data_IF_301972029529
#
_entry.id   IF_301972029529
#
_cell.length_a   1.000
_cell.length_b   1.000
_cell.length_c   1.000
_cell.angle_alpha   90.00
_cell.angle_beta   90.00
_cell.angle_gamma   90.00
#
_symmetry.space_group_name_H-M   'P 1'
#
loop_
_entity.id
_entity.type
_entity.pdbx_description
1 polymer ?
#
# COMPACT_ATOMS: atom_id res chain seq x y z
N UNK A 1 -4.27 2.20 33.30
CA UNK A 1 -3.70 3.61 32.53
C UNK A 1 -4.20 2.54 31.53
N UNK A 2 -5.07 3.57 30.25
CA UNK A 2 -5.54 3.36 28.51
C UNK A 2 -4.44 2.78 28.01
N UNK A 3 -4.16 1.88 27.28
CA UNK A 3 -3.07 1.34 26.44
C UNK A 3 -2.79 3.02 25.65
N UNK A 4 -1.54 2.79 25.42
CA UNK A 4 -1.27 4.18 23.82
C UNK A 4 -1.64 3.42 22.72
N UNK A 5 -2.48 3.94 22.28
CA UNK A 5 -2.56 4.08 20.68
C UNK A 5 -1.87 3.65 19.80
N UNK A 6 -2.26 2.40 18.86
CA UNK A 6 -1.11 2.21 17.96
C UNK A 6 -1.81 3.39 16.79
N UNK A 7 -0.39 3.64 16.10
CA UNK A 7 -0.12 4.62 14.94
C UNK A 7 0.59 3.87 14.06
N UNK A 8 0.59 3.25 13.52
CA UNK A 8 1.87 2.33 12.72
C UNK A 8 1.64 2.97 10.92
N UNK A 9 2.42 2.12 10.43
CA UNK A 9 2.73 2.29 8.84
C UNK A 9 3.67 1.01 8.50
N UNK A 10 3.07 0.48 7.39
CA UNK A 10 3.35 -0.97 6.94
C UNK A 10 4.68 -1.01 5.96
N UNK A 11 5.55 -1.85 6.08
CA UNK A 11 6.61 -1.72 5.49
C UNK A 11 6.65 -2.86 4.36
N UNK A 12 5.19 -2.67 3.46
CA UNK A 12 5.24 -3.02 2.51
C UNK A 12 6.19 -3.73 1.31
N UNK A 13 6.53 -4.37 0.31
CA UNK A 13 7.25 -5.01 -0.80
C UNK A 13 8.64 -4.33 -0.28
N UNK A 14 9.06 -4.72 0.79
CA UNK A 14 10.81 -5.05 1.29
C UNK A 14 10.46 -6.71 1.34
N UNK A 15 9.95 -7.25 2.10
CA UNK A 15 10.16 -9.25 2.08
C UNK A 15 9.36 -9.86 1.32
N UNK A 16 8.31 -8.94 1.36
CA UNK A 16 7.10 -9.66 0.12
C UNK A 16 6.60 -8.66 -0.86
N UNK A 17 7.33 -9.07 -1.80
CA UNK A 17 7.00 -8.62 -3.20
C UNK A 17 6.09 -8.97 -3.83
N UNK A 18 5.63 -7.01 -4.29
CA UNK A 18 4.73 -6.56 -4.61
C UNK A 18 4.36 -5.86 -6.03
N UNK A 19 4.33 -6.29 -7.76
CA UNK A 19 5.19 -5.93 -8.80
C UNK A 19 4.25 -4.66 -8.84
N UNK A 20 3.08 -4.09 -8.65
CA UNK A 20 2.65 -2.61 -8.40
C UNK A 20 3.19 -1.89 -7.71
N UNK A 21 3.77 -2.16 -6.69
CA UNK A 21 4.57 -1.26 -5.97
C UNK A 21 6.25 -0.92 -6.12
N UNK A 22 6.81 -2.02 -6.72
CA UNK A 22 8.56 -1.83 -7.54
C UNK A 22 8.05 -2.17 -9.08
N UNK A 23 7.13 -1.81 -9.85
CA UNK A 23 7.32 -2.72 -10.69
C UNK A 23 8.58 -2.76 -12.00
N UNK A 24 9.72 -1.99 -11.35
CA UNK A 24 11.37 -1.81 -12.13
C UNK A 24 11.67 -3.44 -11.56
N UNK A 25 11.78 -3.73 -10.25
CA UNK A 25 12.29 -4.84 -9.84
C UNK A 25 11.46 -6.62 -10.99
N UNK A 26 10.64 -6.34 -11.21
CA UNK A 26 10.18 -7.20 -11.98
C UNK A 26 10.56 -6.89 -13.56
N UNK A 27 11.79 -5.52 -14.09
CA UNK A 27 11.54 -5.41 -15.34
C UNK A 27 12.54 -6.40 -16.34
N UNK A 28 11.97 -6.69 -17.72
CA UNK A 28 12.46 -7.74 -18.38
C UNK A 28 11.49 -9.11 -18.08
N UNK A 29 10.28 -8.92 -17.15
CA UNK A 29 9.62 -10.58 -16.94
C UNK A 29 8.20 -9.87 -17.11
N UNK A 30 6.92 -10.66 -17.29
CA UNK A 30 6.12 -10.69 -16.72
C UNK A 30 5.30 -11.51 -15.98
N UNK A 31 6.18 -11.77 -14.83
CA UNK A 31 6.03 -12.26 -13.48
C UNK A 31 5.22 -11.23 -12.75
N UNK A 32 4.21 -11.35 -12.29
CA UNK A 32 3.30 -10.94 -11.43
C UNK A 32 3.63 -10.98 -9.95
N UNK A 33 3.93 -11.88 -9.22
CA UNK A 33 4.32 -12.26 -7.94
C UNK A 33 5.69 -13.21 -8.16
N UNK A 34 6.27 -12.76 -6.71
CA UNK A 34 7.72 -13.70 -6.54
C UNK A 34 7.93 -15.15 -6.67
N UNK A 35 7.11 -15.81 -6.81
CA UNK A 35 6.88 -16.65 -7.30
C UNK A 35 7.21 -17.30 -8.52
N UNK A 36 6.94 -16.71 -9.67
CA UNK A 36 6.91 -16.16 -10.94
C UNK A 36 8.26 -15.50 -11.49
N UNK A 37 8.31 -14.55 -10.87
CA UNK A 37 9.93 -13.69 -10.29
C UNK A 37 11.03 -15.04 -10.74
N UNK A 38 11.11 -15.76 -9.56
CA UNK A 38 12.24 -16.57 -9.56
C UNK A 38 12.05 -17.63 -10.19
N UNK A 39 10.94 -18.04 -10.94
CA UNK A 39 11.35 -19.15 -12.15
C UNK A 39 11.26 -18.14 -13.00
N UNK A 40 11.40 -17.17 -13.67
CA UNK A 40 11.44 -16.50 -15.04
C UNK A 40 13.17 -15.86 -14.88
N UNK A 41 13.77 -15.66 -13.74
CA UNK A 41 15.02 -14.68 -14.08
C UNK A 41 15.79 -15.51 -13.85
N UNK A 42 16.98 -15.71 -14.20
CA UNK A 42 18.63 -16.05 -14.21
C UNK A 42 18.85 -16.18 -12.72
N UNK A 43 19.13 -17.14 -12.31
CA UNK A 43 19.27 -16.90 -10.37
C UNK A 43 20.73 -16.16 -10.11
N UNK A 44 21.41 -15.87 -10.51
CA UNK A 44 22.47 -14.51 -10.35
C UNK A 44 21.62 -12.93 -10.29
N UNK A 45 21.12 -12.90 -11.16
CA UNK A 45 20.13 -11.90 -11.72
C UNK A 45 19.09 -11.17 -10.40
N UNK A 46 18.44 -12.99 -9.94
CA UNK A 46 17.69 -12.81 -9.32
C UNK A 46 17.84 -12.23 -8.00
N UNK A 47 18.90 -13.27 -7.41
CA UNK A 47 19.82 -12.73 -6.12
C UNK A 47 20.57 -11.06 -6.12
N UNK A 48 21.11 -10.99 -7.22
CA UNK A 48 21.33 -9.56 -7.30
C UNK A 48 19.99 -8.60 -6.87
N UNK A 49 18.77 -8.34 -7.68
CA UNK A 49 18.01 -7.71 -7.61
C UNK A 49 17.38 -7.74 -6.24
N UNK A 50 17.36 -8.79 -5.58
CA UNK A 50 16.71 -8.90 -4.63
C UNK A 50 17.68 -8.44 -3.25
N UNK A 51 18.60 -8.89 -3.21
CA UNK A 51 19.37 -7.82 -2.83
C UNK A 51 19.65 -6.64 -2.83
N UNK A 52 19.96 -5.94 -3.60
CA UNK A 52 19.89 -4.40 -4.03
C UNK A 52 18.23 -3.86 -3.69
N UNK A 53 18.07 -4.43 -4.18
CA UNK A 53 15.92 -4.42 -3.64
C UNK A 53 15.86 -4.04 -2.23
N UNK A 54 16.35 -5.22 -1.09
CA UNK A 54 16.16 -6.02 0.32
C UNK A 54 17.43 -4.61 1.22
N UNK A 55 18.31 -3.96 0.51
CA UNK A 55 19.21 -3.54 1.15
C UNK A 55 18.91 -1.79 1.09
N UNK A 56 18.18 -0.94 -0.27
CA UNK A 56 18.06 -0.04 -0.42
C UNK A 56 16.70 -0.10 -0.23
N UNK A 57 15.36 -0.52 -0.08
CA UNK A 57 13.96 -0.19 -0.48
C UNK A 57 13.64 0.07 0.91
N UNK A 58 14.33 -0.13 2.18
CA UNK A 58 13.70 -0.02 3.61
C UNK A 58 15.42 0.06 4.29
N UNK A 59 15.67 1.38 4.80
CA UNK A 59 17.13 1.72 5.17
C UNK A 59 16.70 2.62 6.50
N UNK A 60 17.78 2.67 7.55
CA UNK A 60 17.39 3.14 8.90
C UNK A 60 17.42 4.48 9.52
N UNK A 61 17.52 5.37 7.88
CA UNK A 61 17.04 6.39 8.15
C UNK A 61 15.57 6.64 7.56
N UNK A 62 14.65 5.63 6.92
CA UNK A 62 12.94 5.45 6.85
C UNK A 62 12.48 5.45 8.43
N UNK A 63 13.10 4.47 9.21
CA UNK A 63 12.52 4.26 10.53
C UNK A 63 12.62 5.66 11.07
N UNK A 64 13.83 6.25 11.04
CA UNK A 64 14.09 7.51 11.65
C UNK A 64 12.97 8.36 11.56
N UNK A 65 13.11 8.60 10.10
CA UNK A 65 11.77 9.48 9.82
C UNK A 65 10.54 9.02 10.17
N UNK A 66 9.87 7.84 9.81
CA UNK A 66 8.77 7.38 10.62
C UNK A 66 8.35 7.47 11.88
N UNK A 67 9.27 7.36 13.06
CA UNK A 67 9.26 7.92 14.59
C UNK A 67 8.90 9.30 14.41
N UNK A 68 9.58 10.11 13.41
CA UNK A 68 9.52 11.61 13.44
C UNK A 68 8.40 12.07 12.86
N UNK A 69 7.45 11.13 12.34
CA UNK A 69 5.83 11.50 12.21
C UNK A 69 5.22 11.25 13.38
N UNK A 70 5.59 10.91 14.15
CA UNK A 70 4.50 10.36 15.87
C UNK A 70 3.93 9.30 16.00
N UNK A 71 4.35 8.54 14.62
CA UNK A 71 3.91 6.88 14.97
C UNK A 71 4.93 6.76 15.72
N UNK A 72 4.22 5.26 16.41
CA UNK A 72 5.17 4.50 17.11
C UNK A 72 4.81 2.65 16.72
N UNK A 73 4.47 2.18 15.38
CA UNK A 73 4.87 1.17 15.18
C UNK A 73 5.00 0.69 14.04
N UNK A 74 5.80 0.10 13.36
CA UNK A 74 5.48 -0.60 12.20
C UNK A 74 5.55 -1.91 12.15
N UNK A 75 4.13 -2.75 10.97
CA UNK A 75 3.92 -3.52 10.50
C UNK A 75 5.07 -4.01 9.27
N UNK A 76 5.72 -5.13 9.96
CA UNK A 76 6.81 -5.55 8.57
C UNK A 76 6.15 -7.06 7.64
N UNK A 77 5.83 -6.81 6.48
CA UNK A 77 5.17 -8.37 5.97
C UNK A 77 6.24 -9.53 6.08
N UNK A 78 6.31 -10.13 6.15
CA UNK A 78 7.35 -11.61 6.44
C UNK A 78 7.30 -12.83 5.13
N UNK A 79 7.53 -13.29 4.52
CA UNK A 79 7.31 -14.27 3.81
C UNK A 79 7.84 -15.07 4.59
N UNK A 80 6.66 -16.72 4.02
CA UNK A 80 6.51 -18.36 5.18
C UNK A 80 8.37 -18.82 4.83
N UNK A 81 8.39 -18.24 3.82
CA UNK A 81 10.32 -18.74 3.27
C UNK A 81 11.47 -18.18 3.99
N UNK A 82 10.73 -17.05 5.11
CA UNK A 82 12.13 -16.32 5.55
C UNK A 82 13.29 -16.70 6.47
N UNK A 83 13.36 -17.88 6.68
CA UNK A 83 14.59 -18.58 7.24
C UNK A 83 15.20 -19.23 6.13
N UNK A 84 14.94 -19.51 4.47
CA UNK A 84 15.27 -19.66 3.67
C UNK A 84 15.88 -21.74 3.64
N UNK A 85 14.73 -22.15 4.40
CA UNK A 85 14.85 -23.36 4.53
C UNK A 85 14.07 -24.14 3.38
N UNK A 86 13.52 -23.99 2.30
CA UNK A 86 13.01 -24.44 1.47
C UNK A 86 13.47 -23.85 -0.08
N UNK A 87 14.55 -24.37 -1.09
CA UNK A 87 14.97 -23.94 -1.92
C UNK A 87 13.77 -24.36 -3.19
N UNK A 88 13.55 -22.81 -3.82
CA UNK A 88 15.11 -22.09 -4.11
C UNK A 88 15.09 -20.74 -3.49
N UNK A 89 14.30 -20.56 -2.28
CA UNK A 89 14.07 -19.33 -1.85
C UNK A 89 15.30 -19.40 -0.66
N UNK A 90 15.95 -18.02 -0.17
CA UNK A 90 16.93 -17.68 0.34
C UNK A 90 16.24 -17.23 1.72
N UNK A 91 17.14 -17.02 2.78
CA UNK A 91 16.75 -16.15 3.81
C UNK A 91 17.05 -14.52 3.92
N UNK A 92 16.12 -14.03 4.34
CA UNK A 92 15.98 -12.68 4.33
C UNK A 92 15.78 -12.47 5.73
N UNK A 93 16.02 -13.39 6.54
CA UNK A 93 15.86 -13.19 8.12
C UNK A 93 16.40 -11.67 8.78
N UNK A 94 17.98 -11.28 8.23
CA UNK A 94 18.84 -10.65 8.82
C UNK A 94 18.39 -9.24 8.54
N UNK A 95 17.72 -9.19 6.72
CA UNK A 95 16.75 -7.76 6.88
C UNK A 95 15.73 -7.41 8.29
N UNK A 96 15.02 -8.41 8.86
CA UNK A 96 14.11 -8.16 9.93
C UNK A 96 15.12 -8.16 11.28
N UNK A 97 15.87 -8.61 11.48
CA UNK A 97 16.80 -8.58 12.46
C UNK A 97 17.44 -6.73 12.59
N UNK A 98 17.77 -6.10 11.51
CA UNK A 98 18.11 -5.18 11.53
C UNK A 98 16.86 -4.11 11.79
N UNK A 99 15.78 -4.58 11.15
CA UNK A 99 14.47 -3.58 11.60
C UNK A 99 14.24 -3.72 13.17
N UNK A 100 14.39 -4.56 13.66
CA UNK A 100 14.67 -4.56 15.17
C UNK A 100 15.33 -3.39 16.09
N UNK A 101 16.34 -3.65 15.10
CA UNK A 101 17.85 -2.90 15.59
C UNK A 101 17.56 -1.19 15.85
N UNK A 102 16.89 -0.97 14.05
CA UNK A 102 16.62 0.38 13.95
C UNK A 102 15.03 0.72 14.53
N UNK A 103 13.91 -0.22 14.48
CA UNK A 103 13.23 0.25 15.56
C UNK A 103 13.11 0.53 16.40
N UNK A 104 13.76 -0.24 17.44
CA UNK A 104 14.16 -0.12 19.07
C UNK A 104 14.66 1.19 19.17
N UNK A 105 16.31 1.37 18.58
CA UNK A 105 16.91 3.16 18.60
C UNK A 105 15.93 4.03 18.33
N UNK A 106 15.03 3.89 17.42
CA UNK A 106 13.55 5.27 17.68
C UNK A 106 12.35 5.08 18.34
N UNK A 107 12.46 4.10 18.84
CA UNK A 107 11.43 4.18 20.05
C UNK A 107 10.07 3.28 19.03
N UNK A 108 10.31 2.92 18.30
CA UNK A 108 9.19 2.43 17.41
C UNK A 108 8.85 0.78 17.84
N UNK A 109 7.85 0.25 17.59
CA UNK A 109 7.36 -0.99 17.65
C UNK A 109 7.00 -2.01 16.54
N UNK A 110 7.45 -3.43 16.69
CA UNK A 110 7.42 -4.11 15.23
C UNK A 110 6.46 -5.28 15.51
N UNK A 111 5.29 -5.07 14.59
CA UNK A 111 3.84 -5.94 14.33
C UNK A 111 5.12 -6.82 13.44
N UNK A 112 5.17 -8.21 13.58
CA UNK A 112 5.91 -8.95 12.38
C UNK A 112 4.32 -9.49 11.96
N UNK A 113 3.99 -9.68 10.40
CA UNK A 113 2.47 -9.97 9.67
C UNK A 113 3.41 -11.56 8.97
N UNK A 114 3.12 -12.85 9.28
CA UNK A 114 3.17 -13.91 8.27
C UNK A 114 2.22 -13.15 7.36
N UNK A 115 2.57 -13.11 6.34
CA UNK A 115 2.30 -12.34 5.14
C UNK A 115 1.61 -13.13 3.79
N UNK A 116 2.66 -14.21 3.96
CA UNK A 116 2.00 -15.60 2.67
C UNK A 116 2.53 -16.47 3.26
N UNK A 117 1.82 -17.93 2.34
CA UNK A 117 1.69 -19.11 2.84
C UNK A 117 2.62 -19.73 1.28
N UNK A 118 2.86 -21.13 2.01
CA UNK A 118 3.58 -22.00 0.80
C UNK A 118 1.77 -22.42 -0.07
N UNK A 119 1.79 -22.25 -1.02
CA UNK A 119 0.14 -22.16 -2.06
C UNK A 119 -0.47 -21.53 -1.78
N UNK A 120 -0.15 -20.15 -1.08
CA UNK A 120 -1.04 -18.54 -0.67
C UNK A 120 -2.32 -19.14 -0.56
N UNK A 121 -2.63 -18.29 0.64
CA UNK A 121 -4.03 -18.64 1.18
C UNK A 121 -5.48 -17.41 0.68
N UNK A 122 -4.73 -16.36 -0.32
CA UNK A 122 -5.63 -15.32 -0.76
C UNK A 122 -6.08 -15.99 -2.23
N UNK A 123 -5.12 -15.97 -2.85
CA UNK A 123 -4.80 -16.04 -4.76
C UNK A 123 -3.99 -14.97 -5.14
N UNK A 124 -3.97 -13.58 -4.05
CA UNK A 124 -3.65 -12.51 -5.08
C UNK A 124 -1.93 -12.22 -5.21
N UNK A 125 -1.44 -11.29 -5.61
CA UNK A 125 0.02 -11.12 -5.63
C UNK A 125 0.76 -10.95 -4.04
N UNK A 126 -0.33 -10.19 -3.51
CA UNK A 126 0.51 -10.38 -2.03
C UNK A 126 1.06 -11.61 -0.82
N UNK A 127 -0.05 -12.64 -1.64
CA UNK A 127 -0.02 -14.16 -1.10
C UNK A 127 1.65 -14.63 -1.77
N UNK A 128 2.13 -13.95 -2.68
CA UNK A 128 3.46 -14.25 -3.47
C UNK A 128 2.95 -15.53 -4.39
N UNK A 129 1.86 -15.93 -4.77
CA UNK A 129 1.64 -16.94 -5.98
C UNK A 129 0.17 -16.82 -6.17
N UNK A 130 -0.40 -15.92 -7.56
CA UNK A 130 -1.15 -15.32 -8.42
C UNK A 130 -1.99 -16.10 -8.41
N UNK A 131 -3.30 -16.45 -8.15
CA UNK A 131 -4.30 -17.19 -8.81
C UNK A 131 -4.21 -18.38 -8.21
N UNK A 132 -3.61 -18.85 -7.13
CA UNK A 132 -3.25 -19.85 -6.28
C UNK A 132 -4.21 -20.20 -4.72
N UNK A 133 -4.87 -20.72 -4.66
CA UNK A 133 -5.14 -20.43 -2.89
C UNK A 133 -5.31 -21.42 -2.73
N UNK A 134 -4.33 -22.63 -2.05
CA UNK A 134 -4.80 -24.15 -1.65
C UNK A 134 -3.75 -24.87 -0.13
N UNK A 135 -3.16 -23.43 0.61
CA UNK A 135 -2.40 -23.66 1.85
C UNK A 135 -3.41 -24.70 2.44
N UNK A 136 -4.53 -23.99 3.11
CA UNK A 136 -5.10 -25.04 3.75
C UNK A 136 -5.95 -26.61 3.85
N UNK A 137 -5.39 -26.76 2.16
CA UNK A 137 -6.12 -28.29 2.14
C UNK A 137 -4.79 -28.95 2.02
N UNK A 138 -3.03 -28.65 2.02
CA UNK A 138 -2.23 -29.51 2.90
C UNK A 138 -1.91 -29.00 4.14
N UNK A 139 -2.06 -30.54 4.52
CA UNK A 139 -1.59 -30.46 6.37
C UNK A 139 -0.37 -30.08 6.32
N UNK A 140 1.11 -30.57 5.57
CA UNK A 140 2.48 -30.74 5.68
C UNK A 140 2.65 -28.97 5.68
N UNK A 141 1.72 -28.40 4.62
CA UNK A 141 2.44 -26.64 4.57
C UNK A 141 1.23 -26.37 5.43
N UNK A 142 0.68 -26.62 6.17
CA UNK A 142 -0.11 -26.01 7.12
C UNK A 142 1.07 -25.75 8.54
N UNK A 143 1.14 -27.27 9.12
CA UNK A 143 2.20 -27.80 10.19
C UNK A 143 3.28 -26.92 9.54
N UNK A 144 3.84 -26.77 8.75
CA UNK A 144 5.03 -25.70 7.98
C UNK A 144 5.02 -24.28 8.50
N UNK A 145 4.00 -23.30 8.17
CA UNK A 145 3.50 -21.93 8.14
C UNK A 145 3.53 -22.07 10.27
N UNK A 146 2.99 -23.13 10.72
CA UNK A 146 3.01 -23.62 12.52
C UNK A 146 4.14 -23.62 12.73
N UNK A 147 5.30 -23.73 12.17
CA UNK A 147 6.76 -23.83 12.47
C UNK A 147 7.50 -22.75 12.42
N UNK A 148 6.94 -21.72 10.90
CA UNK A 148 7.30 -20.34 10.83
C UNK A 148 7.53 -19.50 11.88
N UNK A 149 5.50 -19.21 12.36
CA UNK A 149 5.36 -19.05 13.20
C UNK A 149 6.16 -19.08 14.94
N UNK A 150 6.66 -20.10 15.64
CA UNK A 150 7.15 -20.84 16.05
C UNK A 150 8.38 -20.35 16.27
N UNK A 151 9.29 -20.55 15.17
CA UNK A 151 10.43 -19.96 15.21
C UNK A 151 10.67 -18.45 15.15
N UNK A 152 9.30 -17.53 14.23
CA UNK A 152 9.55 -15.71 15.02
C UNK A 152 9.44 -15.80 16.24
N UNK A 153 8.53 -16.41 17.03
CA UNK A 153 8.20 -16.21 18.28
C UNK A 153 9.32 -16.70 19.23
N UNK A 154 9.86 -17.55 18.74
CA UNK A 154 11.45 -17.70 19.57
C UNK A 154 12.29 -17.36 19.51
N UNK A 155 12.35 -16.62 18.20
CA UNK A 155 13.53 -15.49 18.07
C UNK A 155 13.32 -14.49 18.33
N UNK A 156 12.15 -13.67 18.83
CA UNK A 156 11.87 -12.16 18.59
C UNK A 156 11.32 -12.09 19.99
N UNK A 157 10.71 -13.13 20.36
CA UNK A 157 9.73 -13.05 21.22
C UNK A 157 10.38 -12.01 22.64
N UNK A 158 11.40 -11.60 23.00
CA UNK A 158 12.43 -11.43 24.16
C UNK A 158 12.20 -9.96 23.70
N UNK A 159 11.85 -9.62 22.77
CA UNK A 159 12.94 -8.30 22.26
C UNK A 159 12.09 -7.17 22.71
N UNK A 160 12.45 -6.21 23.29
CA UNK A 160 12.12 -5.29 23.63
C UNK A 160 10.68 -4.16 22.79
N UNK A 161 11.24 -4.30 21.35
CA UNK A 161 11.02 -3.68 20.34
C UNK A 161 9.82 -4.59 19.61
N UNK A 162 9.43 -6.10 20.23
CA UNK A 162 8.40 -6.33 19.69
C UNK A 162 7.15 -5.93 20.21
N UNK A 163 5.85 -6.02 19.12
CA UNK A 163 5.21 -5.30 19.70
C UNK A 163 4.06 -7.00 19.79
N UNK A 164 4.46 -7.81 18.61
CA UNK A 164 3.65 -8.87 18.09
C UNK A 164 4.08 -9.62 17.36
N UNK A 165 3.18 -10.45 16.80
CA UNK A 165 3.38 -11.61 15.46
C UNK A 165 1.71 -11.60 15.49
N UNK A 166 1.34 -11.26 13.84
CA UNK A 166 0.17 -11.30 13.33
C UNK A 166 0.45 -12.82 12.36
N UNK A 167 -0.53 -13.83 12.89
CA UNK A 167 -0.69 -15.38 12.80
C UNK A 167 -0.64 -15.64 11.18
N UNK A 168 -1.34 -14.63 10.23
CA UNK A 168 -1.75 -14.77 9.21
C UNK A 168 -2.17 -13.58 8.07
N UNK A 169 -1.74 -13.07 7.43
CA UNK A 169 -2.50 -11.75 6.47
C UNK A 169 -3.47 -12.28 5.89
N UNK A 170 -4.50 -11.73 5.46
CA UNK A 170 -5.81 -11.89 4.72
C UNK A 170 -6.14 -13.30 3.91
N UNK A 171 -6.56 -14.14 4.56
CA UNK A 171 -6.80 -15.23 4.31
C UNK A 171 -7.79 -15.30 4.02
N UNK A 172 -8.70 -15.73 3.18
CA UNK A 172 -9.51 -14.98 2.07
C UNK A 172 -11.30 -15.65 2.20
N UNK A 173 -11.70 -15.23 2.61
CA UNK A 173 -13.31 -15.57 2.60
C UNK A 173 -14.25 -16.20 1.41
N UNK A 174 -14.87 -17.13 1.72
CA UNK A 174 -16.00 -17.29 0.08
C UNK A 174 -16.49 -16.17 -0.46
N UNK A 175 -17.27 -14.99 0.23
CA UNK A 175 -17.39 -13.82 -0.53
C UNK A 175 -16.03 -13.06 -1.12
N UNK A 176 -15.35 -13.18 -1.03
CA UNK A 176 -14.33 -12.44 -1.19
C UNK A 176 -13.76 -13.30 -2.45
N UNK A 177 -13.28 -14.31 -2.31
CA UNK A 177 -12.95 -15.54 -2.87
C UNK A 177 -14.02 -15.37 -4.95
N UNK A 178 -15.21 -15.64 -4.78
CA UNK A 178 -15.99 -15.69 -5.46
C UNK A 178 -16.64 -14.11 -6.33
N UNK A 179 -16.35 -13.23 -5.53
CA UNK A 179 -16.27 -12.02 -6.05
C UNK A 179 -15.29 -11.13 -7.28
N UNK A 180 -14.05 -11.81 -7.00
CA UNK A 180 -12.91 -11.58 -7.25
C UNK A 180 -12.30 -12.84 -8.20
N UNK A 181 -12.08 -12.64 -9.34
CA UNK A 181 -11.55 -13.96 -10.72
C UNK A 181 -10.13 -14.19 -9.94
N UNK A 182 -9.91 -14.88 -8.73
CA UNK A 182 -8.18 -15.20 -8.42
C UNK A 182 -8.12 -16.26 -8.85
N UNK A 183 -8.65 -17.69 -9.18
CA UNK A 183 -7.96 -18.45 -9.67
C UNK A 183 -8.04 -18.26 -11.38
N UNK A 184 -8.58 -17.48 -11.93
CA UNK A 184 -8.48 -16.80 -13.44
C UNK A 184 -7.46 -16.51 -13.85
N UNK A 185 -6.50 -15.95 -12.72
CA UNK A 185 -5.31 -15.10 -12.98
C UNK A 185 -3.94 -16.13 -13.03
N UNK A 186 -4.42 -16.97 -12.56
CA UNK A 186 -3.24 -18.39 -12.52
C UNK A 186 -2.39 -18.42 -13.63
N UNK A 187 -1.35 -18.50 -13.74
CA UNK A 187 -0.16 -18.81 -14.77
C UNK A 187 -0.62 -20.31 -15.03
N UNK A 188 -0.31 -20.76 -13.87
CA UNK A 188 -0.15 -22.30 -14.36
C UNK A 188 -1.54 -22.87 -14.20
N UNK A 189 -2.38 -23.22 -14.53
CA UNK A 189 -3.87 -23.71 -14.48
C UNK A 189 -3.93 -25.28 -13.57
N UNK A 190 -3.37 -26.13 -13.81
CA UNK A 190 -2.65 -27.32 -13.07
C UNK A 190 -2.23 -26.72 -11.83
N UNK A 191 -1.35 -25.80 -11.64
CA UNK A 191 -0.77 -25.59 -9.91
C UNK A 191 -2.28 -24.83 -9.39
N UNK A 192 -3.07 -24.18 -10.44
CA UNK A 192 -4.64 -23.62 -9.59
C UNK A 192 -5.49 -24.72 -9.19
N UNK A 193 -5.05 -25.63 -9.77
CA UNK A 193 -6.16 -26.95 -9.34
C UNK A 193 -6.01 -27.25 -8.48
N UNK A 194 -7.57 -27.63 -7.38
CA UNK A 194 -7.88 -27.64 -6.40
C UNK A 194 -7.55 -26.17 -5.13
N UNK A 195 -7.58 -25.17 -5.49
CA UNK A 195 -7.91 -23.81 -4.48
C UNK A 195 -9.12 -23.40 -4.36
N UNK A 196 -9.20 -22.65 -3.24
CA UNK A 196 -10.34 -22.34 -3.01
C UNK A 196 -10.40 -21.32 -1.78
N UNK A 197 -11.36 -20.96 -1.29
CA UNK A 197 -11.65 -19.96 0.02
C UNK A 197 -11.19 -20.51 1.20
N UNK A 198 -10.62 -19.99 2.07
CA UNK A 198 -9.98 -21.05 3.39
C UNK A 198 -11.62 -20.87 3.86
N UNK A 199 -11.70 -21.89 4.57
CA UNK A 199 -13.31 -21.65 5.67
C UNK A 199 -12.61 -21.22 6.92
N UNK A 200 -13.96 -21.01 7.55
CA UNK A 200 -13.94 -20.06 8.74
C UNK A 200 -13.39 -21.26 10.26
N UNK A 201 -13.96 -22.14 9.85
CA UNK A 201 -13.98 -23.37 10.81
C UNK A 201 -12.72 -23.79 10.79
N UNK A 202 -11.77 -24.09 9.73
CA UNK A 202 -10.42 -24.22 9.48
C UNK A 202 -9.34 -23.19 10.35
N UNK A 203 -9.78 -21.63 9.69
CA UNK A 203 -9.33 -20.64 10.71
C UNK A 203 -8.89 -20.76 12.03
N UNK A 204 -10.03 -20.50 12.30
CA UNK A 204 -10.57 -20.77 13.65
C UNK A 204 -9.56 -21.80 15.01
N UNK A 205 -9.51 -22.89 14.21
CA UNK A 205 -8.31 -23.96 14.91
C UNK A 205 -7.46 -24.40 14.49
N UNK A 206 -6.73 -23.05 12.86
CA UNK A 206 -5.47 -22.90 12.88
C UNK A 206 -5.22 -21.71 14.05
N UNK A 207 -5.93 -20.73 13.93
CA UNK A 207 -5.71 -20.03 15.13
C UNK A 207 -4.91 -20.28 16.55
N UNK A 208 -6.48 -20.99 16.87
CA UNK A 208 -5.84 -21.73 17.93
C UNK A 208 -4.57 -22.32 18.31
N UNK A 209 -4.19 -23.20 17.45
CA UNK A 209 -3.04 -24.00 17.53
C UNK A 209 -1.64 -23.18 17.02
N UNK A 210 -1.99 -22.00 16.44
CA UNK A 210 -0.77 -20.72 16.55
C UNK A 210 -0.51 -20.07 17.97
N UNK A 211 -1.54 -19.83 18.07
CA UNK A 211 -1.69 -18.72 19.78
C UNK A 211 -1.02 -20.27 20.74
N UNK A 212 -1.13 -21.01 20.89
CA UNK A 212 -0.36 -22.33 21.63
C UNK A 212 0.51 -21.77 21.46
N UNK A 213 1.37 -22.60 20.34
CA UNK A 213 2.37 -22.58 20.30
C UNK A 213 3.49 -21.07 20.24
N UNK A 214 2.31 -20.27 19.75
CA UNK A 214 3.52 -18.67 20.63
C UNK A 214 3.73 -18.18 21.23
N UNK A 215 2.65 -18.80 22.25
CA UNK A 215 2.33 -18.66 24.00
C UNK A 215 3.54 -19.96 24.75
N UNK A 216 3.86 -20.46 24.01
CA UNK A 216 5.47 -21.51 24.02
C UNK A 216 6.72 -20.84 24.22
N UNK A 217 6.54 -19.69 23.49
CA UNK A 217 8.09 -19.13 22.98
C UNK A 217 7.97 -17.54 23.32
N UNK A 218 7.03 -17.22 23.22
CA UNK A 218 6.82 -15.83 23.30
C UNK A 218 5.93 -15.22 24.87
N UNK A 219 6.30 -14.37 25.70
CA UNK A 219 5.31 -13.67 26.64
C UNK A 219 4.12 -13.41 26.20
N UNK A 220 3.42 -13.41 27.84
CA UNK A 220 1.90 -12.81 27.57
C UNK A 220 2.20 -11.20 26.89
N UNK A 221 3.34 -10.48 27.74
CA UNK A 221 2.85 -9.39 27.14
C UNK A 221 3.10 -8.63 25.89
N UNK A 222 3.39 -9.61 24.91
CA UNK A 222 3.61 -9.35 23.38
C UNK A 222 2.23 -9.90 22.90
N UNK A 223 2.03 -9.19 21.84
CA UNK A 223 0.57 -9.88 21.02
C UNK A 223 0.84 -10.49 20.15
N UNK A 224 -0.30 -11.34 20.32
CA UNK A 224 -1.02 -12.35 19.09
C UNK A 224 -1.99 -11.52 18.34
N UNK A 225 -2.07 -11.55 17.31
CA UNK A 225 -3.19 -10.69 15.96
C UNK A 225 -3.54 -11.56 15.37
N UNK A 226 -4.94 -11.78 14.74
CA UNK A 226 -5.19 -12.66 14.21
C UNK A 226 -6.04 -11.45 12.67
N UNK A 227 -5.51 -12.19 11.77
CA UNK A 227 -6.76 -11.47 10.85
C UNK A 227 -8.25 -11.69 10.41
N UNK A 228 -9.32 -11.03 10.34
CA UNK A 228 -10.80 -11.02 10.03
C UNK A 228 -10.99 -11.69 8.99
N UNK A 229 -10.24 -12.27 8.00
CA UNK A 229 -10.25 -13.34 7.07
C UNK A 229 -11.38 -12.57 6.00
N UNK A 230 -11.87 -11.18 5.95
CA UNK A 230 -13.20 -10.42 5.81
C UNK A 230 -14.34 -10.79 5.91
N UNK A 231 -14.43 -11.36 7.20
CA UNK A 231 -15.31 -11.70 8.34
C UNK A 231 -15.43 -11.07 9.58
N UNK A 232 -15.67 -10.00 9.87
CA UNK A 232 -15.16 -9.13 10.77
C UNK A 232 -16.32 -10.01 11.71
N UNK A 233 -17.90 -9.33 11.83
CA UNK A 233 -18.38 -10.05 12.90
C UNK A 233 -18.62 -10.95 13.34
N UNK A 234 -17.91 -12.49 12.47
CA UNK A 234 -18.12 -13.49 12.85
C UNK A 234 -17.14 -14.20 13.88
N UNK A 235 -16.14 -13.41 14.38
CA UNK A 235 -15.54 -13.78 15.18
C UNK A 235 -16.07 -13.35 16.78
N UNK A 236 -17.19 -12.73 17.07
CA UNK A 236 -17.50 -12.41 18.44
C UNK A 236 -17.90 -13.45 19.52
N UNK A 237 -17.95 -14.40 18.55
CA UNK A 237 -18.53 -15.90 19.78
C UNK A 237 -16.97 -16.75 19.89
N UNK A 238 -16.09 -16.48 18.87
CA UNK A 238 -15.04 -16.99 19.13
C UNK A 238 -14.31 -16.47 20.13
N UNK A 239 -14.08 -15.32 20.07
CA UNK A 239 -13.15 -14.44 21.79
C UNK A 239 -14.02 -14.34 22.48
N UNK A 240 -15.21 -14.81 22.64
CA UNK A 240 -16.38 -14.11 23.96
C UNK A 240 -16.03 -15.17 24.82
N UNK A 241 -15.77 -16.55 23.90
CA UNK A 241 -14.98 -17.65 24.78
C UNK A 241 -14.11 -17.93 25.86
N UNK A 242 -13.06 -16.76 26.15
CA UNK A 242 -12.00 -16.04 26.51
C UNK A 242 -10.94 -16.97 26.25
N UNK A 243 -9.78 -17.21 27.38
CA UNK A 243 -8.78 -17.74 27.74
C UNK A 243 -7.35 -17.65 26.58
N UNK A 244 -7.60 -16.69 25.60
CA UNK A 244 -7.09 -16.12 25.10
C UNK A 244 -6.40 -14.57 25.45
N UNK A 245 -5.00 -14.53 26.12
CA UNK A 245 -4.36 -13.00 26.41
C UNK A 245 -3.83 -12.23 25.65
N UNK A 246 -4.00 -10.61 25.32
CA UNK A 246 -2.88 -9.85 24.47
C UNK A 246 -3.37 -10.48 23.23
N UNK A 247 -4.32 -10.87 22.53
CA UNK A 247 -5.30 -10.68 21.68
C UNK A 247 -5.96 -9.63 20.69
N UNK A 248 -5.40 -9.44 19.53
CA UNK A 248 -6.01 -8.94 18.69
C UNK A 248 -6.91 -9.28 17.62
N UNK A 249 -7.98 -8.50 17.10
CA UNK A 249 -8.51 -8.97 15.68
C UNK A 249 -8.01 -7.77 14.81
N UNK A 250 -7.39 -7.91 13.97
CA UNK A 250 -6.94 -7.38 12.40
C UNK A 250 -7.82 -7.14 11.35
N UNK A 251 -8.11 -5.87 10.82
CA UNK A 251 -9.34 -5.89 10.12
C UNK A 251 -9.05 -4.84 8.60
N UNK A 252 -8.99 -5.22 7.44
CA UNK A 252 -8.31 -4.16 6.18
C UNK A 252 -9.59 -3.50 5.88
N UNK A 253 -9.44 -2.30 5.96
CA UNK A 253 -10.29 -1.45 5.24
C UNK A 253 -10.32 -0.55 4.53
N UNK A 254 -10.69 -0.42 3.43
CA UNK A 254 -10.50 0.07 2.14
C UNK A 254 -11.23 0.81 1.15
N UNK A 255 -11.50 2.27 1.70
CA UNK A 255 -12.56 2.95 0.50
C UNK A 255 -12.14 2.81 -1.41
N UNK A 256 -11.10 2.14 -1.69
CA UNK A 256 -10.72 2.33 -2.74
C UNK A 256 -11.63 0.74 -3.03
N UNK A 257 -11.28 -0.58 -2.14
CA UNK A 257 -11.81 -2.04 -2.54
C UNK A 257 -13.32 -1.67 -3.00
N UNK A 258 -14.25 -0.68 -1.72
CA UNK A 258 -16.02 -0.48 -2.04
C UNK A 258 -16.15 0.09 -3.43
N UNK A 259 -14.98 1.09 -4.07
CA UNK A 259 -15.43 1.66 -5.31
C UNK A 259 -15.61 0.67 -6.50
N UNK A 260 -14.86 -0.34 -6.16
CA UNK A 260 -14.63 -1.20 -7.29
C UNK A 260 -16.33 -2.24 -7.44
N UNK A 261 -17.09 -2.26 -6.32
CA UNK A 261 -18.40 -2.51 -6.25
C UNK A 261 -19.86 -1.63 -6.38
N UNK A 262 -19.50 -0.20 -5.85
CA UNK A 262 -20.19 1.05 -6.38
C UNK A 262 -19.90 2.11 -7.19
N UNK A 263 -20.86 2.19 -8.20
CA UNK A 263 -20.28 3.75 -9.15
C UNK A 263 -20.00 5.06 -8.80
N UNK A 264 -20.64 5.16 -7.20
CA UNK A 264 -20.52 6.30 -6.50
C UNK A 264 -19.46 6.63 -5.45
N UNK A 265 -18.85 7.54 -6.75
CA UNK A 265 -17.42 8.05 -5.95
C UNK A 265 -17.37 9.62 -5.58
N UNK A 266 -18.43 9.84 -4.32
CA UNK A 266 -18.70 11.29 -3.80
C UNK A 266 -18.40 10.91 -2.08
N UNK A 267 -17.74 11.81 -1.12
CA UNK A 267 -17.82 11.91 -0.03
C UNK A 267 -18.97 11.57 1.02
N UNK A 268 -20.19 11.50 0.64
CA UNK A 268 -21.26 11.24 1.34
C UNK A 268 -20.96 9.56 1.75
N UNK A 269 -20.67 8.74 0.41
CA UNK A 269 -21.12 7.35 0.05
C UNK A 269 -20.03 6.78 1.40
N UNK A 270 -18.70 7.52 1.40
CA UNK A 270 -17.01 6.96 2.57
C UNK A 270 -18.07 6.82 3.75
N UNK A 271 -18.57 8.27 3.89
CA UNK A 271 -19.11 8.17 5.54
C UNK A 271 -20.11 7.41 5.55
N UNK A 272 -21.11 6.86 5.14
CA UNK A 272 -21.84 5.99 5.07
C UNK A 272 -21.35 4.41 5.21
N UNK A 273 -20.00 4.18 3.93
CA UNK A 273 -19.75 3.09 4.26
C UNK A 273 -18.24 2.91 5.67
N UNK A 274 -17.64 4.35 6.19
CA UNK A 274 -16.93 4.05 6.88
C UNK A 274 -18.04 4.44 8.41
N UNK A 275 -18.93 4.45 8.44
CA UNK A 275 -19.94 4.65 9.85
C UNK A 275 -20.69 2.95 9.52
N UNK A 276 -20.86 2.09 9.18
CA UNK A 276 -21.01 0.70 8.48
C UNK A 276 -19.70 0.22 9.21
N UNK A 277 -18.62 0.72 8.78
CA UNK A 277 -17.45 -0.64 9.63
C UNK A 277 -17.13 0.43 10.86
N UNK A 278 -17.55 0.98 11.37
CA UNK A 278 -17.25 1.94 12.59
C UNK A 278 -17.98 0.97 13.62
N UNK A 279 -19.29 0.81 12.76
CA UNK A 279 -20.38 -0.27 13.37
C UNK A 279 -20.05 -1.66 14.17
N UNK A 280 -19.70 -1.69 13.08
CA UNK A 280 -18.99 -3.78 13.13
C UNK A 280 -18.04 -3.52 13.89
N UNK A 281 -17.16 -2.82 13.57
CA UNK A 281 -16.07 -3.06 14.61
C UNK A 281 -16.51 -2.73 16.12
N UNK A 282 -16.99 -1.42 16.43
CA UNK A 282 -17.58 -1.52 17.64
C UNK A 282 -18.00 -2.57 18.46
N UNK A 283 -18.82 -3.39 17.68
CA UNK A 283 -19.39 -4.28 17.82
C UNK A 283 -18.67 -5.33 18.26
N UNK A 284 -17.67 -5.85 17.71
CA UNK A 284 -16.26 -6.71 17.85
C UNK A 284 -15.31 -6.24 19.00
N UNK A 285 -15.42 -4.90 18.99
CA UNK A 285 -14.66 -4.86 20.19
C UNK A 285 -15.00 -5.03 21.43
N UNK A 286 -15.93 -5.40 22.01
CA UNK A 286 -16.85 -5.90 23.15
C UNK A 286 -16.21 -6.97 23.64
N UNK A 287 -15.88 -8.14 22.60
CA UNK A 287 -14.98 -9.33 22.40
C UNK A 287 -13.69 -9.20 22.61
N UNK A 288 -12.51 -8.36 21.85
CA UNK A 288 -11.35 -7.97 21.54
C UNK A 288 -10.89 -7.24 20.96
N UNK A 289 -9.88 -6.54 21.26
CA UNK A 289 -9.25 -4.73 20.63
C UNK A 289 -9.45 -5.34 19.26
N UNK A 290 -9.36 -3.75 18.48
CA UNK A 290 -9.79 -4.31 16.92
C UNK A 290 -8.60 -3.40 16.10
N UNK A 291 -7.47 -3.80 15.37
CA UNK A 291 -6.91 -3.44 14.66
C UNK A 291 -6.94 -2.97 13.25
N UNK A 292 -6.61 -1.90 12.74
CA UNK A 292 -7.10 -1.76 11.60
C UNK A 292 -5.43 -1.68 10.63
N UNK A 293 -5.10 -2.57 10.34
CA UNK A 293 -4.01 -3.03 10.33
C UNK A 293 -3.72 -2.74 8.90
N UNK A 294 -4.70 -2.86 8.24
CA UNK A 294 -4.32 -2.01 6.43
C UNK A 294 -5.69 -0.87 6.34
N UNK A 295 -5.13 0.35 5.56
CA UNK A 295 -5.88 1.37 5.02
C UNK A 295 -5.38 2.45 4.49
N UNK A 296 -6.06 3.02 3.59
CA UNK A 296 -4.58 4.12 2.52
C UNK A 296 -6.12 5.09 2.45
N UNK A 297 -5.70 6.55 1.90
CA UNK A 297 -6.57 7.29 1.31
C UNK A 297 -6.36 7.02 -0.52
N UNK A 298 -5.84 6.15 -0.93
CA UNK A 298 -6.51 6.20 -2.37
C UNK A 298 -8.22 6.16 -2.96
N UNK A 299 -8.39 6.69 -3.43
CA UNK A 299 -9.96 7.30 -3.45
C UNK A 299 -10.45 7.46 -5.14
N UNK A 300 -11.06 7.30 -5.93
CA UNK A 300 -11.40 7.86 -7.06
C UNK A 300 -11.62 9.24 -6.94
N UNK A 301 -11.99 10.25 -5.81
CA UNK A 301 -13.05 11.10 -5.26
C UNK A 301 -11.54 11.96 -5.43
N UNK A 302 -10.47 11.30 -5.17
CA UNK A 302 -9.18 12.44 -4.35
C UNK A 302 -8.52 12.05 -5.90
N UNK A 303 -7.74 10.98 -6.32
CA UNK A 303 -7.33 10.64 -6.83
C UNK A 303 -7.32 10.65 -8.66
N UNK A 304 -8.45 10.87 -9.10
CA UNK A 304 -9.22 11.18 -10.22
C UNK A 304 -9.98 12.64 -10.44
N UNK A 305 -8.90 13.44 -9.95
CA UNK A 305 -9.03 14.90 -10.60
C UNK A 305 -9.38 14.42 -12.69
N UNK A 306 -10.19 15.39 -12.87
CA UNK A 306 -11.12 15.24 -14.58
C UNK A 306 -10.22 15.85 -15.22
N UNK A 307 -8.61 15.26 -15.01
CA UNK A 307 -7.38 15.68 -16.33
C UNK A 307 -7.67 15.85 -17.07
N UNK A 308 -7.94 14.39 -17.84
CA UNK A 308 -7.71 13.27 -19.06
C UNK A 308 -8.09 14.27 -20.19
N UNK A 309 -9.56 15.34 -19.68
CA UNK A 309 -9.88 15.44 -21.03
C UNK A 309 -9.51 16.78 -21.06
N UNK A 310 -8.55 17.58 -20.58
CA UNK A 310 -8.12 19.14 -20.85
C UNK A 310 -6.68 18.92 -21.10
N UNK A 311 -5.96 18.27 -20.46
CA UNK A 311 -4.21 17.83 -20.73
C UNK A 311 -4.30 17.75 -22.23
N UNK A 312 -5.16 17.03 -22.87
CA UNK A 312 -5.13 16.76 -24.90
C UNK A 312 -5.79 17.98 -25.51
N UNK A 313 -6.56 18.53 -24.85
CA UNK A 313 -7.66 19.69 -25.61
C UNK A 313 -6.87 21.18 -25.66
N UNK A 314 -6.57 21.56 -24.28
CA UNK A 314 -5.75 22.88 -23.81
C UNK A 314 -4.27 22.65 -24.77
N UNK A 315 -3.69 22.20 -24.92
CA UNK A 315 -2.23 22.07 -25.74
C UNK A 315 -2.43 21.96 -26.63
N UNK A 316 -3.34 21.27 -27.94
CA UNK A 316 -3.70 20.69 -28.75
C UNK A 316 -4.27 22.42 -29.36
N UNK A 317 -5.01 23.33 -28.50
CA UNK A 317 -5.91 24.33 -28.98
C UNK A 317 -4.75 25.59 -29.07
N UNK A 318 -4.10 25.61 -27.89
CA UNK A 318 -2.94 26.28 -27.79
C UNK A 318 -1.78 26.16 -29.07
N UNK A 319 -1.57 25.03 -29.38
CA UNK A 319 -0.36 24.28 -30.47
C UNK A 319 -0.92 24.77 -31.49
N UNK A 320 -2.46 24.70 -31.67
CA UNK A 320 -3.17 24.79 -32.81
C UNK A 320 -3.12 26.38 -33.35
N UNK A 321 -3.33 27.34 -32.18
CA UNK A 321 -3.65 28.97 -32.33
C UNK A 321 -1.93 29.43 -32.16
N UNK A 322 -0.86 29.04 -31.53
CA UNK A 322 0.40 29.06 -31.56
C UNK A 322 0.74 29.07 -32.88
N UNK A 323 0.44 28.07 -33.79
CA UNK A 323 0.97 27.45 -35.23
C UNK A 323 0.08 28.35 -36.19
N UNK A 324 -1.54 28.69 -35.84
CA UNK A 324 -1.99 29.72 -36.83
C UNK A 324 -1.17 30.85 -36.34
N UNK A 325 -1.20 31.26 -35.26
CA UNK A 325 0.11 32.98 -34.89
C UNK A 325 1.23 33.09 -35.47
N UNK A 326 1.82 31.81 -35.69
CA UNK A 326 3.26 31.64 -36.40
C UNK A 326 3.05 31.70 -37.96
N UNK A 327 2.33 30.91 -38.43
CA UNK A 327 1.54 31.05 -39.91
C UNK A 327 1.70 32.46 -40.87
N UNK A 328 0.37 33.26 -39.68
CA UNK A 328 0.19 34.32 -39.88
C UNK A 328 1.30 35.46 -39.49
N UNK A 329 2.05 35.25 -38.97
CA UNK A 329 3.44 35.74 -38.59
C UNK A 329 4.55 35.85 -39.94
N UNK A 330 4.72 34.25 -40.08
CA UNK A 330 4.93 33.85 -41.57
C UNK A 330 4.49 34.84 -42.78
N UNK A 331 3.16 35.07 -42.65
CA UNK A 331 2.52 35.31 -44.25
C UNK A 331 2.98 36.96 -43.78
N UNK A 332 3.09 37.36 -43.17
CA UNK A 332 3.39 39.17 -43.08
C UNK A 332 4.47 40.09 -43.37
N UNK A 333 5.49 38.73 -42.80
CA UNK A 333 7.39 38.57 -42.84
C UNK A 333 7.03 38.58 -44.67
N UNK A 334 7.19 37.62 -45.06
CA UNK A 334 7.02 37.77 -46.77
C UNK A 334 6.74 38.44 -47.42
N UNK A 335 5.58 39.63 -46.74
CA UNK A 335 5.00 40.63 -47.55
C UNK A 335 5.77 42.03 -47.04
N UNK A 336 6.42 42.06 -45.80
CA UNK A 336 7.00 42.70 -44.76
C UNK A 336 9.07 43.12 -46.17
N UNK A 337 9.37 42.74 -47.13
CA UNK A 337 10.84 42.31 -47.76
C UNK A 337 10.89 43.65 -48.37
N UNK A 338 8.96 44.56 -48.64
CA UNK A 338 9.34 45.61 -49.74
C UNK A 338 9.74 46.92 -49.07
N UNK A 339 9.62 47.07 -47.07
CA UNK A 339 10.14 48.17 -46.18
C UNK A 339 11.10 47.67 -45.28
N UNK A 340 11.79 47.81 -45.51
CA UNK A 340 13.39 47.49 -44.77
C UNK A 340 13.70 48.39 -43.85
N UNK A 341 13.09 49.45 -43.03
CA UNK A 341 13.24 50.75 -42.29
C UNK A 341 12.20 50.15 -41.40
N UNK A 342 11.08 49.91 -41.76
CA UNK A 342 10.15 49.84 -40.60
C UNK A 342 10.23 48.28 -40.03
N UNK A 343 10.88 47.64 -40.66
CA UNK A 343 10.76 45.86 -40.26
C UNK A 343 11.65 46.05 -39.11
N UNK A 344 12.85 46.43 -39.01
CA UNK A 344 13.23 46.20 -37.50
C UNK A 344 12.49 46.77 -36.10
N UNK A 345 12.04 47.70 -36.30
CA UNK A 345 10.99 48.35 -35.19
C UNK A 345 9.95 47.32 -35.15
N UNK A 346 9.15 46.92 -35.93
CA UNK A 346 8.42 45.92 -35.87
C UNK A 346 8.41 44.30 -35.62
N UNK A 347 9.77 43.80 -35.67
CA UNK A 347 10.32 42.63 -35.67
C UNK A 347 10.53 42.76 -34.11
N UNK A 348 10.98 44.13 -33.32
CA UNK A 348 11.06 44.04 -31.81
C UNK A 348 9.95 44.38 -31.17
N UNK A 349 8.93 44.71 -31.28
CA UNK A 349 7.38 45.10 -31.18
C UNK A 349 7.04 43.33 -31.13
N UNK A 350 7.29 43.18 -31.98
CA UNK A 350 6.41 41.44 -31.98
C UNK A 350 7.38 40.85 -31.39
N UNK A 351 8.47 40.39 -31.16
CA UNK A 351 9.28 39.60 -30.34
C UNK A 351 9.19 39.89 -28.78
N UNK A 352 8.75 41.37 -28.34
CA UNK A 352 7.91 41.88 -27.01
C UNK A 352 6.93 41.48 -26.73
N UNK A 353 5.79 41.32 -28.08
CA UNK A 353 4.73 40.89 -27.53
C UNK A 353 4.31 39.36 -27.41
N UNK A 354 5.24 38.22 -28.23
CA UNK A 354 4.90 37.51 -28.00
C UNK A 354 6.13 36.73 -26.38
N UNK A 355 6.95 37.16 -26.36
CA UNK A 355 7.74 37.49 -25.24
C UNK A 355 6.28 37.37 -24.03
N UNK A 356 5.47 38.64 -24.04
CA UNK A 356 4.93 38.54 -23.36
C UNK A 356 3.01 37.81 -22.98
N UNK A 357 2.83 37.29 -24.56
CA UNK A 357 2.33 36.04 -24.60
C UNK A 357 2.91 34.81 -23.71
N UNK A 358 3.83 34.51 -23.98
CA UNK A 358 4.68 33.24 -23.37
C UNK A 358 4.11 33.62 -22.56
N UNK A 359 5.24 34.34 -21.49
CA UNK A 359 4.70 34.73 -20.01
C UNK A 359 3.60 34.58 -19.21
N UNK A 360 2.92 35.08 -19.52
CA UNK A 360 1.19 35.62 -19.51
C UNK A 360 0.59 33.89 -19.74
N UNK A 361 1.09 32.99 -20.50
CA UNK A 361 0.47 31.66 -20.44
C UNK A 361 1.26 30.95 -19.86
N UNK A 362 2.45 30.94 -19.74
CA UNK A 362 3.77 29.98 -18.63
C UNK A 362 2.72 30.55 -17.11
N UNK A 363 2.69 31.94 -16.68
CA UNK A 363 1.84 32.66 -15.56
C UNK A 363 0.37 31.86 -15.11
N UNK A 364 -0.63 31.50 -16.34
CA UNK A 364 -1.83 31.11 -16.61
C UNK A 364 -1.94 29.40 -15.95
N UNK A 365 -1.04 28.67 -16.64
CA UNK A 365 -0.41 27.40 -16.31
C UNK A 365 0.25 27.23 -15.45
N UNK A 366 0.81 27.82 -14.74
CA UNK A 366 1.53 27.55 -13.30
C UNK A 366 0.20 27.92 -11.96
N UNK A 367 -0.67 28.37 -12.27
CA UNK A 367 -1.97 29.43 -11.44
C UNK A 367 -2.72 28.19 -11.37
N UNK A 368 -3.36 27.43 -12.78
CA UNK A 368 -4.00 26.50 -12.74
C UNK A 368 -3.33 25.15 -12.18
N UNK A 369 -1.90 25.40 -12.71
CA UNK A 369 -1.65 23.63 -11.77
C UNK A 369 -1.09 24.12 -10.62
N UNK A 370 -1.65 25.23 -9.58
CA UNK A 370 -1.35 25.18 -8.61
C UNK A 370 -2.81 25.24 -7.65
N UNK A 371 -3.98 25.67 -8.53
CA UNK A 371 -5.14 25.63 -8.01
C UNK A 371 -5.57 24.05 -8.43
N UNK A 372 -5.02 22.98 -9.23
CA UNK A 372 -5.70 21.92 -9.50
C UNK A 372 -5.13 21.27 -7.90
N UNK A 373 -3.26 21.64 -7.38
CA UNK A 373 -2.73 20.63 -6.87
C UNK A 373 -3.49 21.12 -5.14
N UNK A 374 -4.05 22.19 -5.19
CA UNK A 374 -4.86 22.67 -3.74
C UNK A 374 -6.06 21.46 -3.74
N UNK A 375 -6.71 21.89 -4.87
CA UNK A 375 -8.11 21.13 -4.99
C UNK A 375 -8.01 19.75 -4.70
N UNK A 376 -6.51 18.72 -5.18
CA UNK A 376 -6.14 17.56 -4.66
C UNK A 376 -5.69 17.42 -3.30
N UNK A 377 -5.86 18.46 -2.57
CA UNK A 377 -4.56 18.53 -1.41
C UNK A 377 -6.01 18.42 -0.39
N UNK A 378 -6.32 19.28 -0.65
CA UNK A 378 -8.02 19.55 -0.07
C UNK A 378 -9.34 18.04 -0.27
N UNK A 379 -9.21 17.30 -1.16
CA UNK A 379 -9.90 16.20 -1.04
C UNK A 379 -9.52 14.90 -0.57
N UNK A 380 -7.79 14.75 -0.86
CA UNK A 380 -7.24 14.06 -0.02
C UNK A 380 -7.38 13.71 1.60
N UNK A 381 -7.01 15.55 2.12
CA UNK A 381 -7.30 15.62 3.62
C UNK A 381 -9.00 15.31 3.73
N UNK A 382 -10.10 15.39 3.27
CA UNK A 382 -11.34 15.23 3.50
C UNK A 382 -11.20 13.61 3.58
N UNK A 383 -10.37 13.19 2.90
CA UNK A 383 -10.81 11.38 3.12
C UNK A 383 -9.78 11.22 4.38
N UNK A 384 -9.00 11.47 4.57
CA UNK A 384 -7.80 10.94 5.28
C UNK A 384 -8.94 11.38 6.66
N UNK A 385 -9.31 12.62 6.76
CA UNK A 385 -9.84 13.02 8.15
C UNK A 385 -11.25 12.13 8.15
N UNK A 386 -12.03 11.72 7.50
CA UNK A 386 -13.11 10.68 7.48
C UNK A 386 -12.35 9.41 7.98
N UNK A 387 -11.31 9.24 7.67
CA UNK A 387 -10.86 7.45 7.95
C UNK A 387 -10.38 7.72 9.28
N UNK A 388 -9.39 8.80 9.45
CA UNK A 388 -8.69 9.05 10.90
C UNK A 388 -9.56 9.08 12.03
N UNK A 389 -10.74 9.52 11.73
CA UNK A 389 -11.89 9.79 12.96
C UNK A 389 -12.45 8.65 12.80
N UNK A 390 -12.89 7.92 12.14
CA UNK A 390 -13.14 6.79 12.10
C UNK A 390 -12.45 5.48 13.03
N UNK A 391 -10.92 5.47 12.72
CA UNK A 391 -10.42 4.40 13.26
C UNK A 391 -9.87 5.13 14.86
N UNK A 392 -10.30 6.22 15.07
CA UNK A 392 -9.85 6.53 16.24
C UNK A 392 -10.74 6.38 17.48
N UNK A 393 -11.95 5.43 16.74
CA UNK A 393 -12.46 4.23 17.70
C UNK A 393 -11.82 2.58 17.77
N UNK A 394 -11.07 2.89 17.57
CA UNK A 394 -10.43 0.95 17.17
C UNK A 394 -9.21 0.93 18.14
N UNK A 395 -8.16 -0.16 18.28
CA UNK A 395 -6.79 -0.20 19.41
C UNK A 395 -6.29 0.48 18.51
N UNK A 396 -6.06 0.98 17.57
CA UNK A 396 -5.22 1.64 16.43
C UNK A 396 -5.30 1.12 14.91
N UNK A 397 -4.17 1.71 14.21
CA UNK A 397 -4.68 1.51 12.71
C UNK A 397 -2.69 1.66 12.02
N UNK A 398 -2.62 0.68 11.21
CA UNK A 398 -1.26 0.98 10.27
C UNK A 398 -2.06 1.45 8.96
N UNK A 399 -1.06 2.02 8.48
CA UNK A 399 -1.42 3.03 6.35
C UNK A 399 -0.92 1.89 5.99
N UNK A 400 -1.05 1.47 4.70
CA UNK A 400 -0.66 0.83 3.74
C UNK A 400 -0.52 1.78 2.83
N UNK A 401 0.81 1.61 2.04
CA UNK A 401 2.00 1.26 2.95
C UNK A 401 2.97 2.34 3.07
N UNK A 402 4.42 2.30 3.68
CA UNK A 402 5.16 4.04 4.17
C UNK A 402 5.83 4.12 2.59
N UNK A 403 6.38 3.52 1.21
CA UNK A 403 6.18 3.91 -0.13
C UNK A 403 6.25 3.21 -1.04
N UNK A 404 5.78 3.63 -2.21
CA UNK A 404 6.05 2.91 -3.29
C UNK A 404 7.00 3.26 -4.36
N UNK A 405 7.26 2.34 -5.72
CA UNK A 405 8.10 2.75 -6.58
C UNK A 405 9.59 3.92 -6.25
N UNK A 406 10.40 3.45 -5.10
CA UNK A 406 10.65 4.28 -4.91
C UNK A 406 11.27 5.42 -4.36
N UNK A 407 12.08 6.40 -5.11
CA UNK A 407 12.16 7.83 -5.22
C UNK A 407 11.61 8.11 -6.59
N UNK A 408 11.39 7.00 -7.31
CA UNK A 408 10.77 7.24 -8.48
C UNK A 408 9.73 8.46 -9.09
N UNK A 409 9.36 9.49 -9.88
CA UNK A 409 8.54 10.30 -9.98
C UNK A 409 7.66 9.66 -10.34
N UNK A 410 5.84 9.31 -9.71
CA UNK A 410 4.90 8.71 -10.77
C UNK A 410 4.59 9.32 -11.64
N UNK A 411 4.48 8.69 -12.78
CA UNK A 411 3.95 9.07 -14.17
C UNK A 411 2.24 9.58 -13.75
N UNK A 412 1.70 9.81 -15.23
CA UNK A 412 0.43 10.99 -14.95
C UNK A 412 -0.69 9.41 -14.81
N UNK A 413 -0.51 8.10 -15.69
CA UNK A 413 -0.89 7.10 -15.08
C UNK A 413 -1.14 6.59 -14.13
N UNK A 414 0.16 6.43 -13.28
CA UNK A 414 0.44 5.98 -11.84
C UNK A 414 -0.25 6.79 -10.55
N UNK A 415 -0.75 8.16 -10.88
CA UNK A 415 -1.00 9.23 -9.66
C UNK A 415 -2.30 8.72 -9.22
N UNK A 416 -3.03 7.98 -8.98
CA UNK A 416 -3.82 6.51 -8.28
C UNK A 416 -2.98 6.11 -7.16
N UNK A 417 -1.68 5.96 -7.52
CA UNK A 417 -0.76 5.31 -6.79
C UNK A 417 -0.54 6.61 -5.17
N UNK A 418 -0.61 7.56 -5.53
CA UNK A 418 -0.14 8.17 -4.61
C UNK A 418 -1.14 8.57 -3.74
N UNK A 419 -2.07 8.12 -3.36
CA UNK A 419 -2.65 7.73 -1.75
C UNK A 419 -2.51 6.48 -0.96
N UNK A 420 -1.54 5.63 -1.72
CA UNK A 420 -0.94 4.51 -1.16
C UNK A 420 0.24 4.75 -0.32
N UNK A 421 1.25 6.14 -0.88
CA UNK A 421 2.53 6.24 -0.19
C UNK A 421 2.36 7.35 0.69
N UNK A 422 2.29 6.89 2.27
CA UNK A 422 2.70 7.13 3.43
C UNK A 422 3.56 8.83 3.15
N UNK A 423 4.74 8.15 2.77
CA UNK A 423 5.84 9.37 3.15
C UNK A 423 5.67 10.50 2.01
N UNK A 424 4.87 10.12 0.76
CA UNK A 424 4.51 11.42 -0.49
C UNK A 424 3.13 11.97 0.12
N UNK A 425 2.38 11.22 1.22
CA UNK A 425 1.21 12.47 1.52
C UNK A 425 1.36 13.22 3.09
N UNK A 426 2.15 12.24 3.49
CA UNK A 426 3.06 13.56 4.56
C UNK A 426 3.61 14.89 3.99
N UNK A 427 4.32 14.56 3.02
CA UNK A 427 5.38 15.70 2.44
C UNK A 427 4.23 16.47 1.70
N UNK A 428 3.22 15.69 1.23
CA UNK A 428 2.53 16.88 0.50
C UNK A 428 0.90 17.64 1.29
N UNK A 429 0.83 17.70 2.39
CA UNK A 429 0.31 17.92 3.80
C UNK A 429 -1.51 16.89 3.24
N UNK A 430 -1.23 16.11 3.14
CA UNK A 430 -2.21 15.29 3.13
C UNK A 430 -3.01 14.43 4.15
N UNK A 431 -2.21 14.24 5.12
CA UNK A 431 -1.80 13.34 6.47
C UNK A 431 -1.02 13.94 7.10
N UNK A 432 -1.69 14.08 8.26
CA UNK A 432 -0.85 14.92 9.25
C UNK A 432 -1.36 16.79 9.72
N UNK A 433 -0.99 16.99 10.88
CA UNK A 433 -1.10 18.37 10.97
C UNK A 433 0.01 19.22 10.39
N UNK A 434 -0.16 20.83 9.52
CA UNK A 434 0.65 21.39 9.23
C UNK A 434 1.86 21.66 10.12
N UNK A 435 3.06 21.31 9.72
CA UNK A 435 4.26 21.60 10.69
C UNK A 435 3.86 23.17 10.06
N UNK A 436 3.68 23.87 11.20
CA UNK A 436 4.11 25.35 10.99
C UNK A 436 5.36 25.44 10.54
N UNK A 437 5.90 25.52 9.29
CA UNK A 437 7.64 25.71 9.35
C UNK A 437 7.93 27.21 9.82
#
# INVERSE_FOLDING_TARGET
>A
MTAEKIRGVNLGNWLVLERWMEPELFRGTDAEDETWLRRLLPAKELERRLKEHRESWITEADLKWIAGQGLNLVRIPVPWFLFGDRAPYESCVEYLDRAFLWAERYGLKVLIDLHTTPGNQNGYDNGGLVGVCRWHRDPEEVEYVLTVLTRLGARYGNREGLFGIEVLNEPISWLVYHSAPTTGRARDREESRGSGHVPLKFLRTFYLEAYRRLREVMPEDKAVVFHDGFRLTAWNAFFRRGGMKNVYLDTHQYIWAMEMFLPFHKPFVYRLFLGHAEKQIRKVQKAVPVLVGEWCICTRHASFLRNHRYEGKGTDILGTRLKELSEFTDSVMADADRHRGLVGKLEQKEAEALQSVEQSVEQFLRERKEALQEKQRERYREVADMELRTWESTAGWIYWSYKLCGNRRLTAGESWKYGWDFRRCVRRGWIGEESNG
#
